data_IF_640121853175
#
_entry.id   IF_640121853175
#
_cell.length_a   1.000
_cell.length_b   1.000
_cell.length_c   1.000
_cell.angle_alpha   90.00
_cell.angle_beta   90.00
_cell.angle_gamma   90.00
#
_symmetry.space_group_name_H-M   'P 1'
#
loop_
_entity.id
_entity.type
_entity.pdbx_description
1 polymer ?
#
# COMPACT_ATOMS: atom_id res chain seq x y z
N UNK A 1 45.73 6.21 -5.99
CA UNK A 1 44.65 7.31 -5.94
C UNK A 1 43.25 7.19 -6.25
N UNK A 2 42.28 5.65 -7.03
CA UNK A 2 41.58 5.14 -7.23
C UNK A 2 40.58 4.37 -6.21
N UNK A 3 41.12 4.52 -5.23
CA UNK A 3 39.92 3.74 -3.82
C UNK A 3 39.15 4.70 -2.89
N UNK A 4 39.43 5.94 -2.77
CA UNK A 4 39.09 7.26 -1.79
C UNK A 4 37.57 7.89 -2.78
N UNK A 5 37.43 7.47 -3.92
CA UNK A 5 36.59 7.61 -5.12
C UNK A 5 34.70 6.75 -4.39
N UNK A 6 34.55 5.42 -4.37
CA UNK A 6 34.14 4.61 -4.05
C UNK A 6 33.42 4.82 -2.29
N UNK A 7 34.34 5.10 -1.45
CA UNK A 7 33.75 5.43 -0.31
C UNK A 7 32.72 6.85 -0.15
N UNK A 8 33.24 7.61 -0.77
CA UNK A 8 31.93 9.24 -0.76
C UNK A 8 30.93 8.46 -1.40
N UNK A 9 31.09 7.91 -2.89
CA UNK A 9 29.70 7.22 -3.11
C UNK A 9 28.80 6.59 -2.66
N UNK A 10 29.41 5.54 -1.99
CA UNK A 10 28.69 4.62 -0.62
C UNK A 10 28.23 5.56 0.44
N UNK A 11 29.05 6.93 0.98
CA UNK A 11 28.01 7.49 2.12
C UNK A 11 27.18 8.17 1.72
N UNK A 12 27.43 8.90 0.50
CA UNK A 12 26.23 9.46 0.09
C UNK A 12 25.30 8.88 -0.76
N UNK A 13 24.80 7.48 -0.81
CA UNK A 13 23.88 6.73 -1.00
C UNK A 13 23.20 6.43 0.35
N UNK A 14 24.22 6.42 1.61
CA UNK A 14 23.58 5.83 2.80
C UNK A 14 22.96 7.27 3.54
N UNK A 15 23.45 8.67 2.85
CA UNK A 15 23.20 9.90 3.53
C UNK A 15 21.66 10.54 2.65
N UNK A 16 21.61 9.43 1.28
CA UNK A 16 20.95 9.50 0.56
C UNK A 16 19.66 8.73 1.31
N UNK A 17 19.55 7.67 2.12
CA UNK A 17 18.51 6.64 2.41
C UNK A 17 18.13 7.40 3.96
N UNK A 18 18.84 8.46 4.92
CA UNK A 18 18.15 9.05 5.81
C UNK A 18 16.79 9.70 5.40
N UNK A 19 16.45 10.42 4.03
CA UNK A 19 15.35 10.60 3.52
C UNK A 19 14.16 10.00 3.78
N UNK A 20 14.13 8.77 4.21
CA UNK A 20 12.61 7.95 4.52
C UNK A 20 12.54 7.79 5.91
N UNK A 21 12.30 9.14 6.82
CA UNK A 21 12.18 8.73 8.34
C UNK A 21 10.95 7.78 8.32
N UNK A 22 10.87 6.56 9.03
CA UNK A 22 10.04 5.96 9.52
C UNK A 22 8.96 6.64 10.29
N UNK A 23 7.57 6.72 9.77
CA UNK A 23 6.41 7.03 10.56
C UNK A 23 5.26 6.30 11.55
N UNK A 24 4.60 6.42 12.16
CA UNK A 24 3.83 5.34 12.67
C UNK A 24 2.25 5.90 12.51
N UNK A 25 2.38 7.27 11.73
CA UNK A 25 0.77 7.82 11.52
C UNK A 25 0.17 6.30 10.40
N UNK A 26 0.88 6.03 9.44
CA UNK A 26 0.15 5.19 8.13
C UNK A 26 -0.13 3.94 8.94
N UNK A 27 0.56 3.19 9.94
CA UNK A 27 -0.24 2.18 10.76
C UNK A 27 -1.32 2.65 11.60
N UNK A 28 -1.25 3.76 12.17
CA UNK A 28 -2.43 4.41 13.19
C UNK A 28 -3.90 4.53 11.79
N UNK A 29 -3.66 5.21 10.99
CA UNK A 29 -4.49 5.24 9.80
C UNK A 29 -5.19 3.92 9.40
N UNK A 30 -4.19 3.31 9.28
CA UNK A 30 -4.62 1.72 8.57
C UNK A 30 -5.24 0.96 9.06
N UNK A 31 -5.28 1.01 10.75
CA UNK A 31 -5.96 0.44 11.90
C UNK A 31 -7.10 0.96 12.36
N UNK A 32 -7.51 2.27 12.24
CA UNK A 32 -8.47 2.96 12.15
C UNK A 32 -9.71 2.37 12.61
N UNK A 33 -10.17 1.98 11.77
CA UNK A 33 -11.39 1.08 11.39
C UNK A 33 -11.48 -0.55 12.89
N UNK A 34 -10.32 -0.52 13.09
CA UNK A 34 -10.28 -1.92 14.20
C UNK A 34 -10.36 -1.65 15.69
N UNK A 35 -10.06 -0.26 15.74
CA UNK A 35 -10.20 0.41 17.18
C UNK A 35 -11.46 0.64 17.74
N UNK A 36 -11.59 0.54 19.18
CA UNK A 36 -12.81 0.76 19.57
C UNK A 36 -13.13 2.59 20.07
N UNK A 37 -13.84 2.90 20.29
CA UNK A 37 -14.33 4.09 20.27
C UNK A 37 -13.42 5.18 21.46
N UNK A 38 -12.76 4.32 22.14
CA UNK A 38 -11.44 4.84 23.21
C UNK A 38 -10.78 4.91 22.29
N UNK A 39 -10.25 3.88 21.99
CA UNK A 39 -9.10 3.26 20.96
C UNK A 39 -8.83 4.56 19.87
N UNK A 40 -9.98 5.28 18.58
CA UNK A 40 -10.26 6.08 18.28
C UNK A 40 -10.13 7.05 18.69
N UNK A 41 -10.67 7.64 19.71
CA UNK A 41 -10.37 9.22 20.32
C UNK A 41 -8.48 9.15 20.78
N UNK A 42 -8.17 8.39 21.43
CA UNK A 42 -6.46 8.05 21.36
C UNK A 42 -5.92 8.13 19.68
N UNK A 43 -6.62 7.57 19.01
CA UNK A 43 -6.34 7.70 17.37
C UNK A 43 -5.68 9.05 16.85
N UNK A 44 -7.27 9.74 17.40
CA UNK A 44 -7.54 11.22 16.62
C UNK A 44 -6.28 12.57 17.07
N UNK A 45 -6.48 11.50 18.56
CA UNK A 45 -5.14 12.88 19.11
C UNK A 45 -4.03 12.73 18.40
N UNK A 46 -3.87 11.50 18.14
CA UNK A 46 -2.06 11.06 17.60
C UNK A 46 -1.98 11.86 16.08
N UNK A 47 -3.07 11.68 15.65
CA UNK A 47 -3.48 12.06 14.05
C UNK A 47 -3.60 13.50 13.55
N UNK A 48 -4.15 14.17 14.93
CA UNK A 48 -4.43 15.70 14.52
C UNK A 48 -2.88 16.21 15.30
N UNK A 49 -2.27 15.87 16.03
CA UNK A 49 -1.35 16.94 17.30
C UNK A 49 -0.09 17.00 16.07
N UNK A 50 0.33 18.28 15.39
CA UNK A 50 1.21 18.47 14.93
C UNK A 50 2.48 19.27 16.06
N UNK A 51 2.83 18.76 17.34
CA UNK A 51 3.50 19.35 18.22
C UNK A 51 3.85 18.16 18.98
N UNK A 52 5.12 18.61 19.32
CA UNK A 52 5.55 17.59 20.20
C UNK A 52 5.54 17.98 21.78
N UNK A 53 4.36 17.90 22.05
CA UNK A 53 4.55 18.15 23.97
C UNK A 53 4.93 16.81 24.81
N UNK A 54 4.31 17.18 25.17
CA UNK A 54 4.32 15.96 26.67
C UNK A 54 3.05 14.87 26.48
N UNK A 55 4.25 13.66 26.18
CA UNK A 55 3.03 12.41 25.51
C UNK A 55 3.88 11.11 26.66
N UNK A 56 4.21 11.66 27.89
CA UNK A 56 4.41 10.80 28.96
C UNK A 56 2.60 9.82 28.67
N UNK A 57 2.42 8.40 29.54
CA UNK A 57 1.12 7.97 29.74
C UNK A 57 0.44 8.42 30.47
N UNK A 58 0.56 9.51 31.49
CA UNK A 58 0.26 10.28 32.83
C UNK A 58 -0.24 11.70 32.22
N UNK A 59 0.28 12.35 31.48
CA UNK A 59 -0.23 13.54 30.47
C UNK A 59 -1.19 12.84 29.59
N UNK A 60 -1.26 12.33 28.70
CA UNK A 60 -1.83 11.63 27.98
C UNK A 60 -3.05 11.02 28.46
N UNK A 61 -3.56 10.14 29.61
CA UNK A 61 -4.35 10.15 30.19
C UNK A 61 -5.07 10.74 30.67
N UNK A 62 -4.68 11.57 31.22
CA UNK A 62 -5.69 13.03 31.94
C UNK A 62 -6.12 13.77 30.65
N UNK A 63 -5.41 14.26 29.63
CA UNK A 63 -5.49 14.84 28.58
C UNK A 63 -7.03 14.48 27.57
N UNK A 64 -7.03 12.77 27.47
CA UNK A 64 -8.12 12.90 26.82
C UNK A 64 -9.32 11.56 28.23
N UNK A 65 -9.00 12.03 29.25
CA UNK A 65 -9.94 10.89 29.89
C UNK A 65 -10.14 9.69 29.80
N UNK A 66 -8.73 9.54 29.68
CA UNK A 66 -8.69 7.50 29.57
C UNK A 66 -7.53 7.07 30.30
N UNK A 67 -7.86 5.59 30.39
CA UNK A 67 -6.89 4.75 31.29
C UNK A 67 -5.55 4.63 30.73
N UNK A 68 -4.50 4.28 31.55
CA UNK A 68 -2.97 3.90 31.12
C UNK A 68 -2.91 2.75 30.78
N UNK A 69 -4.30 1.57 30.55
CA UNK A 69 -4.17 0.53 30.00
C UNK A 69 -5.09 0.73 28.81
N UNK A 70 -5.80 1.62 28.52
CA UNK A 70 -6.74 2.13 27.16
C UNK A 70 -5.13 2.37 25.92
N UNK A 71 -4.59 3.20 26.64
CA UNK A 71 -2.91 3.45 25.65
C UNK A 71 -2.12 2.50 25.44
N UNK A 72 -1.96 1.34 26.13
CA UNK A 72 -1.22 0.06 26.61
C UNK A 72 -2.05 -0.56 24.91
N UNK A 73 -3.35 -0.83 25.15
CA UNK A 73 -3.91 -1.40 24.44
C UNK A 73 -4.03 -1.10 22.83
N UNK A 74 -4.45 0.33 22.55
CA UNK A 74 -3.88 0.91 21.57
C UNK A 74 -2.47 0.65 20.98
N UNK A 75 -1.57 1.13 21.72
CA UNK A 75 -0.35 0.67 21.27
C UNK A 75 -0.20 -0.57 20.91
N UNK A 76 -0.08 -1.49 21.47
CA UNK A 76 -0.50 -3.13 20.85
C UNK A 76 -1.36 -3.70 19.61
N UNK A 77 -2.63 -2.45 19.72
CA UNK A 77 -3.13 -2.99 18.47
C UNK A 77 -2.87 -2.40 17.10
N UNK A 78 -1.84 -1.05 17.20
CA UNK A 78 -1.14 -0.53 16.15
C UNK A 78 0.65 -1.18 16.13
N UNK A 79 0.54 -2.48 16.52
CA UNK A 79 1.58 -3.29 16.12
C UNK A 79 3.00 -2.64 17.08
N UNK A 80 2.72 -1.72 18.28
CA UNK A 80 3.65 -1.73 19.17
C UNK A 80 3.72 -2.77 20.26
N UNK A 81 4.54 -3.18 21.04
CA UNK A 81 4.53 -3.73 22.25
C UNK A 81 4.06 -3.28 23.45
N UNK A 82 3.70 -1.34 23.51
CA UNK A 82 3.31 -0.75 24.55
C UNK A 82 3.49 0.65 24.16
N UNK A 83 2.94 1.01 24.96
CA UNK A 83 2.73 2.78 24.91
C UNK A 83 4.27 3.36 24.93
N UNK A 84 5.06 2.95 25.56
CA UNK A 84 6.59 3.16 25.63
C UNK A 84 7.08 3.22 24.35
N UNK A 85 7.01 2.25 23.20
CA UNK A 85 7.87 2.10 22.53
C UNK A 85 6.67 3.06 21.19
N UNK A 86 5.48 2.87 21.59
CA UNK A 86 4.86 3.98 20.31
C UNK A 86 4.97 5.15 20.61
N UNK A 87 5.35 5.66 22.24
CA UNK A 87 5.62 7.24 21.77
C UNK A 87 6.76 7.67 21.10
N UNK A 88 7.69 5.93 22.06
CA UNK A 88 9.33 6.38 20.99
C UNK A 88 9.44 6.56 19.71
N UNK A 89 8.53 5.99 18.98
CA UNK A 89 8.46 6.20 17.16
C UNK A 89 7.84 7.00 16.91
N UNK A 90 6.80 7.42 17.79
CA UNK A 90 5.74 9.37 17.28
C UNK A 90 6.76 10.29 17.19
N UNK A 91 7.70 9.69 18.47
CA UNK A 91 8.31 11.27 18.49
C UNK A 91 10.01 11.02 17.55
N UNK A 92 10.51 10.04 16.93
CA UNK A 92 11.02 9.80 16.00
C UNK A 92 10.47 9.85 14.39
N UNK A 93 9.17 10.05 14.15
CA UNK A 93 8.72 10.36 13.39
C UNK A 93 8.26 11.77 13.09
N UNK A 94 8.25 12.40 14.10
CA UNK A 94 7.97 14.14 13.73
C UNK A 94 9.08 14.82 12.71
N UNK A 95 8.84 15.22 12.14
CA UNK A 95 9.94 16.23 10.99
C UNK A 95 9.61 17.56 11.60
N UNK A 96 9.81 19.09 12.01
CA UNK A 96 9.87 19.94 11.80
C UNK A 96 9.50 20.29 10.90
N UNK A 97 8.03 20.94 10.32
CA UNK A 97 7.26 21.73 9.58
C UNK A 97 8.22 22.84 9.53
N UNK A 98 9.33 23.31 8.63
CA UNK A 98 9.67 24.43 8.60
C UNK A 98 8.43 25.69 7.46
N UNK A 99 8.26 26.50 7.85
CA UNK A 99 6.55 27.26 7.04
C UNK A 99 7.65 28.02 6.33
N UNK A 100 7.96 27.90 5.06
CA UNK A 100 8.04 28.51 3.51
C UNK A 100 7.55 28.79 2.82
N UNK A 101 7.14 30.35 2.18
CA UNK A 101 6.54 29.60 1.55
C UNK A 101 6.74 29.17 0.12
N UNK A 102 5.61 28.07 -0.20
CA UNK A 102 5.87 26.93 -0.67
C UNK A 102 5.42 27.22 -2.34
N UNK A 103 5.84 27.50 -3.48
CA UNK A 103 5.48 27.07 -4.71
C UNK A 103 4.94 26.09 -5.34
N UNK A 104 3.93 25.61 -5.65
CA UNK A 104 2.74 24.88 -6.31
C UNK A 104 3.01 23.21 -6.56
N UNK A 105 4.47 23.41 -7.74
CA UNK A 105 5.07 22.24 -7.67
C UNK A 105 5.91 21.55 -6.53
N UNK A 106 6.61 22.32 -5.81
CA UNK A 106 7.04 22.04 -4.41
C UNK A 106 6.12 21.36 -3.67
N UNK A 107 4.91 21.59 -3.23
CA UNK A 107 3.57 21.20 -2.78
C UNK A 107 3.04 19.57 -3.04
N UNK A 108 3.61 19.24 -4.03
CA UNK A 108 3.30 18.41 -5.22
C UNK A 108 4.20 17.30 -4.93
N UNK A 109 5.21 17.61 -5.30
CA UNK A 109 6.62 17.29 -4.67
C UNK A 109 6.45 16.94 -3.34
N UNK A 110 6.48 17.63 -2.28
CA UNK A 110 6.71 16.62 -1.04
C UNK A 110 5.67 16.14 -0.41
N UNK A 111 4.33 16.53 -1.27
CA UNK A 111 3.16 15.36 -1.05
C UNK A 111 3.37 13.95 -1.61
N UNK A 112 3.62 13.73 -2.72
CA UNK A 112 4.44 12.40 -2.74
C UNK A 112 5.43 11.74 -1.83
N UNK A 113 6.86 12.78 -1.80
CA UNK A 113 7.70 12.41 -0.82
C UNK A 113 7.03 11.66 0.85
N UNK A 114 6.07 12.37 0.91
CA UNK A 114 5.47 12.14 2.35
C UNK A 114 4.68 10.71 1.93
N UNK A 115 3.55 10.70 0.75
CA UNK A 115 3.04 9.20 0.29
C UNK A 115 4.20 8.36 0.55
N UNK A 116 5.65 8.50 -0.52
CA UNK A 116 6.34 7.54 -0.59
C UNK A 116 7.23 7.02 1.25
N UNK A 117 7.77 7.82 1.95
CA UNK A 117 7.43 7.91 3.02
C UNK A 117 6.19 6.64 3.88
N UNK A 118 5.62 6.92 3.56
CA UNK A 118 3.99 6.53 4.27
C UNK A 118 4.08 5.04 3.60
N UNK A 119 4.24 4.52 2.66
CA UNK A 119 4.56 3.37 1.99
C UNK A 119 5.27 2.64 2.63
N UNK A 120 6.78 3.14 2.67
CA UNK A 120 8.09 1.75 3.34
C UNK A 120 7.46 1.80 4.45
N UNK A 121 6.54 2.56 5.37
CA UNK A 121 6.57 2.09 7.05
C UNK A 121 5.14 0.84 6.78
N UNK A 122 4.79 0.90 5.42
CA UNK A 122 3.29 -0.18 5.74
C UNK A 122 4.42 -1.79 4.76
N UNK A 123 5.00 -1.50 4.08
CA UNK A 123 5.79 -2.57 3.28
C UNK A 123 6.00 -3.90 4.35
N UNK A 124 5.09 -4.85 3.92
CA UNK A 124 5.27 -6.38 4.11
C UNK A 124 6.59 -7.01 3.28
N UNK A 125 7.42 -7.25 3.40
CA UNK A 125 8.40 -8.49 2.39
C UNK A 125 7.57 -9.62 2.36
N UNK A 126 7.56 -10.45 3.53
CA UNK A 126 6.83 -11.56 3.67
C UNK A 126 5.28 -11.80 2.71
N UNK A 127 4.90 -10.57 2.92
CA UNK A 127 3.39 -10.72 2.29
C UNK A 127 3.64 -10.45 0.39
N UNK A 128 4.57 -9.54 0.51
CA UNK A 128 4.50 -9.38 -0.75
C UNK A 128 5.17 -11.13 -1.92
N UNK A 129 6.36 -11.55 -1.26
CA UNK A 129 6.39 -13.19 -1.24
C UNK A 129 5.22 -13.91 -1.73
N UNK A 130 4.28 -13.77 -0.91
CA UNK A 130 3.10 -14.54 -0.89
C UNK A 130 2.33 -14.40 -2.04
N UNK A 131 2.07 -12.65 -2.32
CA UNK A 131 1.38 -12.39 -3.60
C UNK A 131 2.21 -12.87 -4.87
N UNK A 132 2.95 -12.49 -4.58
CA UNK A 132 4.21 -13.15 -5.78
C UNK A 132 4.03 -14.95 -6.04
N UNK A 133 4.01 -15.29 -5.00
CA UNK A 133 3.58 -16.72 -5.44
C UNK A 133 1.82 -17.15 -5.83
N UNK A 134 1.49 -16.36 -5.20
CA UNK A 134 0.00 -16.65 -5.72
C UNK A 134 -0.28 -16.38 -7.22
N UNK A 135 0.23 -15.25 -7.85
CA UNK A 135 0.33 -14.32 -9.19
C UNK A 135 0.83 -15.34 -9.63
N UNK A 136 2.08 -16.61 -9.21
CA UNK A 136 2.73 -17.48 -10.16
C UNK A 136 1.89 -18.89 -10.56
N UNK A 137 0.95 -19.61 -9.68
CA UNK A 137 0.17 -20.19 -9.70
C UNK A 137 -1.04 -20.29 -10.25
N UNK A 138 -1.42 -18.89 -10.38
CA UNK A 138 -2.64 -18.98 -10.97
C UNK A 138 -2.66 -19.03 -12.37
N UNK A 139 -3.98 -19.82 -12.98
CA UNK A 139 -3.94 -19.70 -14.27
C UNK A 139 -4.29 -18.50 -15.04
N UNK A 140 -5.56 -17.39 -14.75
CA UNK A 140 -6.01 -16.32 -14.48
C UNK A 140 -6.30 -15.24 -13.38
N UNK A 141 -5.66 -14.33 -14.14
CA UNK A 141 -5.84 -13.58 -12.69
C UNK A 141 -7.01 -12.60 -13.11
N UNK A 142 -8.03 -11.99 -12.61
CA UNK A 142 -9.18 -10.94 -12.68
C UNK A 142 -8.42 -9.80 -11.70
N UNK A 143 -8.16 -8.59 -12.01
CA UNK A 143 -8.09 -7.18 -11.32
C UNK A 143 -8.98 -6.59 -11.40
N UNK A 144 -9.65 -6.28 -10.33
CA UNK A 144 -11.23 -5.20 -10.67
C UNK A 144 -10.98 -4.01 -9.33
N UNK A 145 -11.25 -3.08 -10.45
CA UNK A 145 -11.22 -1.92 -9.83
C UNK A 145 -12.30 -0.57 -10.38
N UNK A 146 -13.11 0.09 -9.00
CA UNK A 146 -13.97 1.02 -10.06
C UNK A 146 -13.38 2.93 -9.95
N UNK A 147 -13.71 3.55 -10.82
CA UNK A 147 -12.80 4.82 -11.19
C UNK A 147 -11.55 4.70 -11.51
N UNK A 148 -10.74 5.97 -10.17
CA UNK A 148 -9.23 5.69 -10.30
C UNK A 148 -8.75 4.22 -9.76
N UNK A 149 -9.28 3.61 -9.29
CA UNK A 149 -8.73 2.11 -8.83
C UNK A 149 -8.72 1.16 -10.17
N UNK A 150 -10.29 1.65 -10.73
CA UNK A 150 -9.89 0.96 -12.36
C UNK A 150 -8.97 1.31 -13.34
N UNK A 151 -8.59 2.21 -13.50
CA UNK A 151 -7.14 2.32 -14.23
C UNK A 151 -6.18 1.81 -13.53
N UNK A 152 -5.61 2.11 -12.51
CA UNK A 152 -4.45 1.00 -11.81
C UNK A 152 -4.52 -0.21 -11.99
N UNK A 153 -5.99 -1.06 -11.84
CA UNK A 153 -6.36 -2.03 -12.19
C UNK A 153 -6.17 -2.67 -14.13
N UNK A 154 -6.37 -1.67 -14.77
CA UNK A 154 -5.89 -1.39 -16.42
C UNK A 154 -4.04 -1.30 -16.46
N UNK A 155 -3.83 -0.84 -15.84
CA UNK A 155 -2.45 -0.58 -16.05
C UNK A 155 -1.63 -1.76 -15.08
N UNK A 156 -1.96 -2.08 -14.05
CA UNK A 156 -1.47 -3.89 -13.51
C UNK A 156 -1.64 -4.75 -14.22
N UNK A 157 -2.59 -5.20 -15.36
CA UNK A 157 -3.38 -6.02 -16.05
C UNK A 157 -2.72 -5.87 -17.12
N UNK A 158 -2.49 -4.38 -18.16
CA UNK A 158 -1.26 -4.66 -19.19
C UNK A 158 0.30 -4.48 -19.11
N UNK A 159 0.71 -4.38 -17.56
CA UNK A 159 1.97 -4.60 -17.35
C UNK A 159 2.33 -6.07 -16.72
N UNK A 160 1.46 -6.63 -16.68
CA UNK A 160 1.73 -8.18 -16.17
C UNK A 160 1.57 -9.30 -17.37
N UNK A 161 0.81 -8.42 -18.17
CA UNK A 161 0.45 -9.31 -20.09
C UNK A 161 1.99 -8.98 -20.39
N UNK A 162 2.51 -8.31 -20.33
CA UNK A 162 3.85 -7.95 -21.29
C UNK A 162 4.97 -9.37 -20.29
N UNK A 163 4.67 -9.69 -19.65
CA UNK A 163 5.59 -10.99 -19.14
C UNK A 163 5.15 -12.07 -19.11
N UNK A 164 3.49 -11.95 -19.88
CA UNK A 164 3.40 -13.51 -19.37
C UNK A 164 2.19 -13.62 -18.86
N UNK A 165 1.69 -13.13 -17.96
CA UNK A 165 0.70 -13.53 -17.16
C UNK A 165 -0.52 -13.33 -17.59
N UNK A 166 -1.79 -14.02 -17.78
CA UNK A 166 -3.30 -14.15 -18.06
C UNK A 166 -3.74 -12.99 -17.14
N UNK A 167 -3.89 -11.95 -17.34
CA UNK A 167 -4.43 -11.05 -16.70
C UNK A 167 -4.83 -9.67 -17.19
N UNK A 168 -6.44 -9.85 -16.76
CA UNK A 168 -7.83 -9.41 -17.01
C UNK A 168 -8.35 -8.36 -16.03
N UNK A 169 -8.02 -6.56 -16.80
CA UNK A 169 -8.99 -5.56 -15.95
C UNK A 169 -10.10 -5.84 -15.89
N UNK A 170 -10.99 -5.72 -14.72
CA UNK A 170 -12.08 -5.05 -14.83
C UNK A 170 -12.88 -4.30 -14.27
N UNK A 171 -13.40 -3.26 -15.18
CA UNK A 171 -13.33 -1.63 -14.26
C UNK A 171 -15.35 -1.50 -14.23
N UNK A 172 -15.71 -2.07 -14.86
CA UNK A 172 -17.19 -1.70 -14.83
C UNK A 172 -18.54 -2.76 -13.89
N UNK A 173 -19.15 -2.68 -13.38
CA UNK A 173 -19.86 -3.39 -12.91
C UNK A 173 -20.84 -4.63 -13.43
N UNK A 174 -21.13 -4.57 -14.86
CA UNK A 174 -21.26 -5.84 -15.71
C UNK A 174 -20.23 -7.22 -15.89
N UNK A 175 -18.88 -6.23 -16.33
CA UNK A 175 -18.05 -7.16 -16.62
C UNK A 175 -17.69 -7.71 -15.20
N UNK A 176 -17.62 -7.23 -13.89
CA UNK A 176 -17.61 -8.09 -12.75
C UNK A 176 -18.18 -9.00 -12.06
N UNK A 177 -19.94 -8.44 -12.61
CA UNK A 177 -20.92 -9.77 -11.65
C UNK A 177 -20.54 -10.40 -12.85
N UNK A 178 -19.96 -10.50 -14.53
CA UNK A 178 -20.55 -11.95 -15.24
C UNK A 178 -18.97 -12.67 -15.49
N UNK A 179 -17.97 -11.88 -15.59
CA UNK A 179 -16.82 -12.65 -14.51
C UNK A 179 -16.56 -13.41 -13.44
N UNK A 180 -17.59 -13.07 -12.07
CA UNK A 180 -17.75 -13.89 -11.42
C UNK A 180 -18.44 -15.07 -11.24
N UNK A 181 -19.17 -15.70 -12.48
CA UNK A 181 -19.56 -16.50 -12.79
C UNK A 181 -18.69 -17.56 -12.44
N UNK A 182 -17.61 -17.25 -13.99
CA UNK A 182 -16.38 -18.35 -14.28
C UNK A 182 -14.98 -18.69 -13.25
N UNK A 183 -15.27 -17.92 -11.92
CA UNK A 183 -13.66 -17.98 -11.46
C UNK A 183 -13.79 -19.36 -10.41
N UNK A 184 -12.73 -19.93 -10.18
CA UNK A 184 -12.85 -21.09 -10.00
C UNK A 184 -11.52 -21.31 -9.43
N UNK A 185 -10.88 -22.69 -8.20
CA UNK A 185 -9.53 -22.59 -7.46
C UNK A 185 -8.38 -22.14 -8.32
N UNK A 186 -8.34 -22.30 -9.87
CA UNK A 186 -6.77 -21.93 -10.64
C UNK A 186 -7.13 -20.40 -11.40
N UNK A 187 -7.85 -18.97 -10.08
CA UNK A 187 -7.72 -18.64 -10.66
C UNK A 187 -7.50 -17.90 -9.03
N UNK A 188 -7.03 -16.16 -9.53
CA UNK A 188 -6.56 -15.10 -8.52
C UNK A 188 -7.69 -14.03 -9.00
N UNK A 189 -7.81 -13.65 -7.55
CA UNK A 189 -8.61 -12.29 -7.49
C UNK A 189 -7.86 -11.44 -7.05
N UNK A 190 -7.69 -9.90 -7.59
CA UNK A 190 -6.95 -8.62 -6.76
C UNK A 190 -8.14 -8.01 -6.98
N UNK A 191 -8.34 -7.24 -5.94
CA UNK A 191 -9.10 -6.02 -5.28
C UNK A 191 -9.12 -4.89 -5.06
N UNK A 192 -8.81 -3.97 -6.35
CA UNK A 192 -8.40 -2.59 -5.68
C UNK A 192 -9.57 -1.60 -5.43
N UNK A 193 -8.78 -0.96 -4.37
CA UNK A 193 -10.45 -0.38 -3.17
C UNK A 193 -9.95 0.46 -2.56
N UNK A 194 -9.54 1.56 -2.96
CA UNK A 194 -8.58 2.51 -1.32
C UNK A 194 -9.43 2.65 -0.44
N UNK A 195 -11.09 2.84 -0.26
CA UNK A 195 -12.00 3.05 0.49
C UNK A 195 -12.66 1.44 1.19
N UNK A 196 -12.36 0.59 0.31
CA UNK A 196 -12.76 -0.86 0.99
C UNK A 196 -14.40 -0.81 0.86
N UNK A 197 -14.95 0.01 0.23
CA UNK A 197 -16.17 -0.02 -0.10
C UNK A 197 -17.33 -0.36 -0.86
N UNK A 198 -16.48 -0.43 -2.40
CA UNK A 198 -17.00 -0.57 -3.71
C UNK A 198 -17.72 -1.97 -3.70
N UNK A 199 -19.18 -1.77 -3.47
CA UNK A 199 -19.94 -3.27 -3.36
C UNK A 199 -19.00 -4.32 -4.59
N UNK A 200 -19.11 -3.75 -5.66
CA UNK A 200 -18.54 -4.77 -6.57
C UNK A 200 -17.37 -5.46 -6.46
N UNK A 201 -16.40 -4.82 -5.62
CA UNK A 201 -15.10 -5.11 -6.12
C UNK A 201 -14.81 -6.05 -4.79
N UNK A 202 -15.74 -5.80 -3.60
CA UNK A 202 -16.12 -6.96 -2.40
C UNK A 202 -16.82 -8.15 -3.13
N UNK A 203 -17.91 -8.09 -4.09
CA UNK A 203 -18.72 -8.99 -4.37
C UNK A 203 -17.62 -9.63 -5.15
N UNK A 204 -17.04 -9.24 -6.17
CA UNK A 204 -16.23 -10.41 -6.85
C UNK A 204 -15.02 -10.92 -6.13
N UNK A 205 -14.44 -10.58 -4.93
CA UNK A 205 -13.66 -11.19 -3.60
C UNK A 205 -14.40 -12.17 -3.02
N UNK A 206 -15.59 -12.02 -2.40
CA UNK A 206 -16.45 -12.71 -2.04
C UNK A 206 -17.26 -13.76 -2.90
N UNK A 207 -17.13 -13.75 -3.91
CA UNK A 207 -17.37 -14.38 -5.06
C UNK A 207 -15.87 -15.92 -5.04
N UNK A 208 -15.09 -15.25 -5.87
CA UNK A 208 -14.13 -15.74 -5.49
C UNK A 208 -13.80 -17.01 -4.66
N UNK A 209 -13.69 -16.50 -3.53
CA UNK A 209 -13.39 -17.54 -2.39
C UNK A 209 -14.57 -18.29 -1.80
N UNK A 210 -15.56 -18.09 -2.14
CA UNK A 210 -16.55 -19.03 -2.31
C UNK A 210 -16.41 -20.16 -3.34
N UNK A 211 -15.76 -19.78 -4.60
CA UNK A 211 -15.35 -20.45 -5.44
C UNK A 211 -13.76 -21.42 -5.39
N UNK A 212 -13.86 -20.95 -4.61
CA UNK A 212 -11.62 -21.58 -3.85
C UNK A 212 -10.54 -20.74 -4.63
N UNK A 213 -11.11 -19.79 -5.61
CA UNK A 213 -10.34 -18.75 -6.29
C UNK A 213 -9.58 -18.39 -4.99
N UNK A 214 -7.99 -18.03 -5.03
CA UNK A 214 -7.21 -17.03 -4.04
C UNK A 214 -7.72 -15.39 -4.11
N UNK A 215 -7.70 -15.11 -3.33
CA UNK A 215 -8.33 -13.57 -3.47
C UNK A 215 -7.07 -12.36 -2.20
N UNK A 216 -7.05 -11.10 -3.10
CA UNK A 216 -6.64 -10.42 -2.55
C UNK A 216 -7.09 -8.92 -2.71
N UNK A 217 -6.80 -8.15 -1.61
CA UNK A 217 -7.79 -7.21 -1.35
C UNK A 217 -6.53 -6.08 -1.21
N UNK A 218 -6.45 -5.18 -1.96
CA UNK A 218 -5.36 -4.01 -2.11
C UNK A 218 -6.06 -2.54 -1.68
N UNK A 219 -6.32 -1.95 -0.39
CA UNK A 219 -7.00 -1.27 0.20
C UNK A 219 -5.74 -0.28 1.51
N UNK A 220 -6.81 0.81 1.31
CA UNK A 220 -6.58 1.85 2.40
C UNK A 220 -7.11 1.29 4.01
N UNK A 221 -7.72 0.72 4.13
CA UNK A 221 -8.48 0.18 5.56
C UNK A 221 -8.43 -1.17 5.92
N UNK A 222 -8.27 -1.19 7.40
CA UNK A 222 -8.04 -3.01 7.60
C UNK A 222 -9.10 -3.18 8.18
N UNK A 223 -10.17 -3.65 7.74
CA UNK A 223 -11.02 -4.23 8.68
C UNK A 223 -11.26 -5.58 8.80
N UNK A 224 -11.62 -5.85 9.89
CA UNK A 224 -11.69 -7.49 10.05
C UNK A 224 -12.84 -7.78 9.24
N UNK A 225 -13.93 -7.70 8.72
CA UNK A 225 -14.91 -8.13 7.69
C UNK A 225 -13.98 -8.54 6.59
N UNK A 226 -12.88 -8.58 6.12
CA UNK A 226 -12.54 -8.68 4.96
C UNK A 226 -11.56 -10.02 5.26
N UNK A 227 -11.16 -10.78 6.68
CA UNK A 227 -11.10 -11.45 7.01
C UNK A 227 -11.64 -13.08 6.35
N UNK A 228 -12.97 -12.98 6.31
CA UNK A 228 -13.83 -13.58 5.97
C UNK A 228 -14.31 -13.96 4.32
N UNK A 229 -13.50 -12.71 3.56
CA UNK A 229 -13.41 -13.48 2.39
C UNK A 229 -11.62 -13.00 1.36
N UNK A 230 -11.28 -12.49 2.04
CA UNK A 230 -9.59 -12.29 1.76
C UNK A 230 -8.55 -13.07 1.99
N UNK A 231 -8.24 -13.53 1.19
CA UNK A 231 -6.48 -14.55 1.96
C UNK A 231 -5.30 -13.71 2.14
N UNK A 232 -5.45 -12.61 1.49
CA UNK A 232 -4.80 -11.05 1.59
C UNK A 232 -4.85 -9.96 1.74
N UNK A 233 -4.77 -8.71 2.95
CA UNK A 233 -5.22 -7.64 2.67
C UNK A 233 -3.83 -6.73 2.54
N UNK A 234 -3.70 -6.20 1.82
CA UNK A 234 -2.48 -5.34 1.48
C UNK A 234 -3.00 -4.08 1.61
N UNK A 235 -2.01 -3.17 2.44
CA UNK A 235 -2.59 -2.29 3.20
C UNK A 235 -1.50 -0.99 2.16
N UNK A 236 -2.06 -0.06 1.59
CA UNK A 236 -1.83 1.25 1.33
C UNK A 236 -1.70 2.54 1.50
N UNK A 237 -1.31 3.73 1.50
CA UNK A 237 -1.15 4.79 2.41
C UNK A 237 -2.52 5.90 1.84
N UNK A 238 -3.28 6.42 3.06
CA UNK A 238 -4.24 7.27 2.89
C UNK A 238 -3.52 7.96 2.50
N UNK A 239 -4.36 8.51 1.53
CA UNK A 239 -3.85 10.54 1.51
C UNK A 239 -4.59 11.55 1.92
N UNK A 240 -6.05 11.30 3.02
CA UNK A 240 -6.55 11.90 3.09
C UNK A 240 -6.08 12.30 4.42
N UNK A 241 -4.97 12.29 5.01
CA UNK A 241 -3.72 12.60 6.28
C UNK A 241 -2.66 13.85 6.08
N UNK A 242 -2.95 13.77 4.59
CA UNK A 242 -1.43 14.52 3.68
C UNK A 242 -1.88 15.96 3.50
N UNK A 243 -1.32 17.02 3.85
CA UNK A 243 -1.55 18.50 3.57
C UNK A 243 -2.58 18.21 2.39
N UNK A 244 -1.75 18.16 1.72
CA UNK A 244 -1.86 18.00 0.53
C UNK A 244 -2.35 17.21 -0.60
N UNK A 245 -3.06 16.35 -0.09
CA UNK A 245 -3.15 14.22 -0.80
C UNK A 245 -4.29 14.90 -2.19
N UNK A 246 -5.28 16.04 -2.25
CA UNK A 246 -5.93 16.20 -3.61
C UNK A 246 -5.31 17.01 -4.57
N UNK A 247 -4.16 17.08 -4.38
CA UNK A 247 -3.35 17.83 -5.43
C UNK A 247 -2.35 16.86 -6.20
N UNK A 248 -2.33 15.90 -6.03
CA UNK A 248 -2.06 14.18 -6.39
C UNK A 248 -2.96 13.08 -6.75
N UNK A 249 -2.72 12.55 -8.15
CA UNK A 249 -3.70 11.19 -8.71
C UNK A 249 -4.13 10.46 -7.46
N UNK A 250 -5.58 9.86 -7.23
CA UNK A 250 -5.73 9.40 -6.15
C UNK A 250 -5.18 7.91 -6.33
N UNK A 251 -5.45 7.26 -7.17
CA UNK A 251 -4.56 6.05 -7.72
C UNK A 251 -3.08 5.50 -7.23
N UNK A 252 -2.10 7.07 -7.05
CA UNK A 252 -0.84 6.80 -7.08
C UNK A 252 -0.76 5.95 -5.75
N UNK A 253 -0.96 5.59 -4.66
CA UNK A 253 -0.89 4.71 -3.83
C UNK A 253 -1.13 3.18 -4.22
N UNK A 254 -1.73 3.09 -5.28
CA UNK A 254 -1.69 2.08 -5.64
C UNK A 254 -1.07 1.51 -6.72
N UNK A 255 -0.69 2.29 -7.82
CA UNK A 255 0.32 2.23 -8.51
C UNK A 255 2.04 1.94 -8.12
N UNK A 256 2.05 2.15 -6.37
CA UNK A 256 3.02 2.11 -6.09
C UNK A 256 3.14 0.64 -5.91
N UNK A 257 2.20 0.48 -5.02
CA UNK A 257 2.12 -1.07 -4.54
C UNK A 257 2.14 -2.36 -5.91
N UNK A 258 1.43 -1.34 -6.77
CA UNK A 258 1.60 -2.63 -8.18
C UNK A 258 2.90 -2.58 -9.18
N UNK A 259 4.17 -1.16 -8.68
CA UNK A 259 5.25 -1.18 -9.11
C UNK A 259 6.10 -2.23 -8.18
N UNK A 260 6.00 -2.13 -6.64
CA UNK A 260 6.71 -2.70 -5.55
C UNK A 260 6.17 -4.84 -5.84
N UNK A 261 5.27 -5.00 -6.17
CA UNK A 261 4.37 -6.15 -6.78
C UNK A 261 5.20 -6.46 -8.12
N UNK A 262 5.31 -5.45 -8.91
CA UNK A 262 5.80 -6.47 -10.41
C UNK A 262 7.19 -6.22 -10.23
N UNK A 263 8.18 -5.92 -9.50
CA UNK A 263 9.00 -5.49 -9.18
C UNK A 263 10.05 -7.07 -8.49
N UNK A 264 9.38 -7.41 -7.63
CA UNK A 264 9.07 -8.59 -6.94
C UNK A 264 8.85 -9.70 -7.58
N UNK A 265 7.94 -10.07 -8.48
CA UNK A 265 7.76 -10.82 -9.36
C UNK A 265 8.95 -11.12 -10.48
N UNK A 266 8.88 -9.72 -10.99
CA UNK A 266 9.93 -9.96 -12.24
C UNK A 266 12.01 -10.46 -11.49
N UNK A 267 11.97 -9.78 -10.23
CA UNK A 267 13.20 -10.25 -9.50
C UNK A 267 13.25 -11.82 -9.07
N UNK A 268 11.77 -12.31 -9.48
CA UNK A 268 11.86 -14.37 -8.67
C UNK A 268 12.46 -15.09 -9.81
N UNK A 269 12.38 -14.82 -11.18
CA UNK A 269 12.75 -15.22 -12.28
C UNK A 269 13.13 -14.56 -13.57
N UNK A 270 14.23 -13.70 -12.90
CA UNK A 270 14.52 -12.42 -14.14
C UNK A 270 14.67 -12.86 -14.99
N UNK A 271 15.42 -13.92 -15.67
CA UNK A 271 16.13 -14.28 -16.73
C UNK A 271 14.97 -14.81 -17.41
N UNK A 272 13.77 -15.69 -17.28
CA UNK A 272 12.91 -16.27 -17.84
C UNK A 272 12.33 -14.94 -17.82
N UNK A 273 12.19 -14.02 -17.59
CA UNK A 273 10.95 -12.62 -17.72
C UNK A 273 11.87 -12.04 -18.94
N UNK A 274 13.33 -11.42 -18.72
CA UNK A 274 13.81 -11.19 -19.39
C UNK A 274 13.83 -11.52 -20.70
N UNK A 275 13.49 -12.91 -21.52
CA UNK A 275 13.39 -13.56 -22.42
C UNK A 275 12.28 -13.41 -23.50
N UNK A 276 11.42 -13.52 -22.27
CA UNK A 276 9.63 -13.25 -22.63
C UNK A 276 9.91 -11.86 -23.36
N UNK A 277 10.39 -10.77 -22.28
CA UNK A 277 10.16 -9.44 -22.84
C UNK A 277 10.84 -9.17 -24.09
N UNK A 278 12.15 -9.57 -23.87
CA UNK A 278 12.86 -9.64 -25.54
C UNK A 278 12.49 -9.73 -26.87
N UNK A 279 11.55 -11.09 -26.73
CA UNK A 279 10.68 -11.72 -27.63
C UNK A 279 9.36 -10.86 -27.90
N UNK A 280 8.84 -10.53 -26.82
CA UNK A 280 7.71 -9.35 -27.66
C UNK A 280 7.95 -8.31 -27.98
N UNK A 281 8.94 -7.98 -27.87
CA UNK A 281 9.66 -6.51 -28.70
C UNK A 281 10.26 -6.70 -29.35
N UNK A 282 10.82 -7.89 -30.05
CA UNK A 282 11.17 -8.65 -31.19
C UNK A 282 9.89 -8.51 -32.59
N UNK A 283 8.94 -9.44 -31.60
CA UNK A 283 7.60 -9.68 -32.66
C UNK A 283 6.89 -7.93 -32.94
N UNK A 284 6.88 -7.28 -31.67
CA UNK A 284 5.95 -6.28 -31.90
C UNK A 284 7.20 -5.28 -33.30
N UNK A 285 8.33 -5.34 -33.01
CA UNK A 285 9.32 -4.53 -34.23
C UNK A 285 8.96 -4.62 -35.68
N UNK A 286 9.16 -6.35 -35.70
CA UNK A 286 9.04 -7.36 -36.61
C UNK A 286 7.62 -6.68 -37.53
N UNK A 287 6.92 -6.23 -37.13
CA UNK A 287 5.34 -6.08 -37.66
C UNK A 287 5.47 -4.36 -38.14
N UNK A 288 6.22 -4.01 -37.93
CA UNK A 288 6.55 -2.53 -38.48
C UNK A 288 6.98 -2.24 -40.09
N UNK A 289 7.49 -3.14 -40.41
CA UNK A 289 8.78 -3.69 -41.44
C UNK A 289 7.91 -4.01 -42.80
N UNK A 290 6.42 -4.97 -42.34
CA UNK A 290 5.31 -4.77 -43.55
C UNK A 290 4.26 -4.00 -43.71
#
# INVERSE_FOLDING_TARGET
DRSRGLGDVYKRQVMGMEKYAKTIIPTIEANYERYTETERHIADYFLKNDAIGDLSAEFISTELSVSPASLSRFAKKSGYQGYREFVYEYRNSYVEKTTVEQEESRLVLDTYQSLLNKVYNLLDEAQIKRIVEKLRMAKRVYVCGRGSSGLAAEEMATRFRWIGIDMVALRDNENIKMQSVFLNPQNLVIGLSLSGTKSEVLYMLARGCRQGADTILITEKNRKSYEDFCREVMLVPSLQHLNHGNLISPQFPLLMMIDIIYAAYVNHDRVHIEKIQKEVQRTLRGSEDK
#
